data_IF_271752883243
#
_entry.id   IF_271752883243
#
_cell.length_a   1.000
_cell.length_b   1.000
_cell.length_c   1.000
_cell.angle_alpha   90.00
_cell.angle_beta   90.00
_cell.angle_gamma   90.00
#
_symmetry.space_group_name_H-M   'P 1'
#
loop_
_entity.id
_entity.type
_entity.pdbx_description
1 polymer ?
#
# COMPACT_ATOMS: atom_id res chain seq x y z
N UNK A 1 18.92 -13.53 -4.53
CA UNK A 1 18.62 -14.86 -3.74
C UNK A 1 18.16 -14.45 -2.30
N UNK A 2 17.05 -14.78 -2.42
CA UNK A 2 16.42 -14.73 -1.36
C UNK A 2 16.22 -15.99 -0.66
N UNK A 3 17.50 -16.20 0.08
CA UNK A 3 17.56 -17.40 0.94
C UNK A 3 16.10 -18.22 1.09
N UNK A 4 16.06 -19.56 1.14
CA UNK A 4 15.16 -20.27 1.82
C UNK A 4 14.93 -19.64 3.18
N UNK A 5 13.81 -19.15 3.51
CA UNK A 5 13.55 -18.25 5.14
C UNK A 5 13.15 -19.52 5.72
N UNK A 6 12.54 -20.61 5.17
CA UNK A 6 12.02 -21.65 6.31
C UNK A 6 11.19 -21.51 6.81
N UNK A 7 10.48 -20.52 7.27
CA UNK A 7 9.10 -20.03 7.59
C UNK A 7 7.96 -20.80 7.33
N UNK A 8 7.81 -20.88 8.16
CA UNK A 8 5.95 -21.24 8.42
C UNK A 8 5.11 -20.36 8.69
N UNK A 9 4.79 -19.19 7.76
CA UNK A 9 3.76 -18.19 8.06
C UNK A 9 2.56 -18.37 8.56
N UNK A 10 2.15 -19.35 8.78
CA UNK A 10 0.73 -19.81 9.23
C UNK A 10 0.73 -19.05 10.79
N UNK A 11 -0.71 -18.07 11.06
CA UNK A 11 -0.70 -17.50 12.05
C UNK A 11 -0.56 -18.05 13.34
N UNK A 12 -1.18 -19.54 13.43
CA UNK A 12 -1.14 -20.23 14.44
C UNK A 12 0.42 -21.23 14.38
N UNK A 13 1.57 -21.01 13.35
CA UNK A 13 2.43 -21.61 14.32
C UNK A 13 3.43 -21.01 14.43
N UNK A 14 3.29 -19.67 14.09
CA UNK A 14 4.21 -18.12 14.59
C UNK A 14 4.58 -18.07 16.23
N UNK A 15 3.80 -18.36 17.10
CA UNK A 15 3.43 -17.86 18.31
C UNK A 15 4.13 -16.22 18.71
N UNK A 16 4.14 -15.52 19.46
CA UNK A 16 4.56 -14.31 19.91
C UNK A 16 6.13 -14.24 19.26
N UNK A 17 7.35 -15.21 19.40
CA UNK A 17 8.67 -15.23 19.30
C UNK A 17 8.65 -15.56 17.59
N UNK A 18 8.53 -16.33 17.36
CA UNK A 18 8.30 -15.99 15.58
C UNK A 18 7.69 -15.11 14.52
N UNK A 19 6.59 -14.34 15.07
CA UNK A 19 6.07 -13.09 14.81
C UNK A 19 7.36 -12.07 14.40
N UNK A 20 8.08 -12.04 16.33
CA UNK A 20 9.51 -11.04 16.29
C UNK A 20 10.18 -11.30 15.35
N UNK A 21 10.25 -12.38 15.16
CA UNK A 21 11.99 -13.20 13.82
C UNK A 21 11.41 -12.59 12.84
N UNK A 22 10.45 -12.89 12.57
CA UNK A 22 9.47 -12.75 11.23
C UNK A 22 9.73 -10.84 11.14
N UNK A 23 9.22 -10.41 11.45
CA UNK A 23 8.91 -8.56 11.60
C UNK A 23 10.90 -8.35 11.57
N UNK A 24 11.76 -8.49 12.06
CA UNK A 24 12.68 -8.55 12.50
C UNK A 24 13.54 -8.82 11.01
N UNK A 25 13.18 -9.98 10.99
CA UNK A 25 13.96 -10.44 9.23
C UNK A 25 13.55 -9.09 7.80
N UNK A 26 12.28 -9.11 8.05
CA UNK A 26 11.50 -8.00 6.90
C UNK A 26 12.23 -6.56 7.35
N UNK A 27 12.87 -6.05 8.86
CA UNK A 27 13.31 -4.83 8.84
C UNK A 27 15.07 -5.38 8.47
N UNK A 28 15.57 -5.60 8.46
CA UNK A 28 16.89 -6.37 7.95
C UNK A 28 16.77 -6.29 6.71
N UNK A 29 15.88 -6.77 6.05
CA UNK A 29 16.01 -6.74 4.67
C UNK A 29 15.60 -5.57 3.55
N UNK A 30 14.59 -5.13 4.30
CA UNK A 30 14.43 -2.96 4.19
C UNK A 30 15.46 -2.70 4.43
N UNK A 31 16.15 -2.49 5.13
CA UNK A 31 17.46 -1.86 5.75
C UNK A 31 18.82 -2.27 4.35
N UNK A 32 18.55 -3.29 4.35
CA UNK A 32 19.65 -3.86 2.99
C UNK A 32 19.37 -3.26 1.71
N UNK A 33 18.08 -2.99 1.63
CA UNK A 33 17.97 -2.47 0.01
C UNK A 33 17.68 -1.07 -0.12
N UNK A 34 16.97 -0.34 1.01
CA UNK A 34 16.75 1.37 0.92
C UNK A 34 17.53 2.10 0.00
N UNK A 35 19.03 2.08 0.84
CA UNK A 35 19.44 3.22 -0.07
C UNK A 35 20.75 2.20 -1.48
N UNK A 36 20.22 1.26 -1.66
CA UNK A 36 20.88 0.41 -2.87
C UNK A 36 20.02 0.39 -4.08
N UNK A 37 20.93 1.64 -5.45
CA UNK A 37 20.36 2.01 -5.96
C UNK A 37 20.09 1.01 -7.56
N UNK A 38 21.00 -0.16 -7.56
CA UNK A 38 20.53 -1.03 -8.36
C UNK A 38 20.44 -2.46 -8.01
N UNK A 39 19.41 -3.40 -8.42
CA UNK A 39 19.05 -3.12 -9.71
C UNK A 39 17.72 -1.87 -9.48
N UNK A 40 17.72 -1.14 -10.54
CA UNK A 40 16.55 -0.45 -10.18
C UNK A 40 15.65 -0.55 -12.22
N UNK A 41 14.15 -0.23 -11.88
CA UNK A 41 13.36 -0.03 -12.56
C UNK A 41 13.22 1.31 -12.74
N UNK A 42 12.85 2.23 -13.49
CA UNK A 42 12.43 3.48 -13.80
C UNK A 42 11.56 4.02 -15.16
N UNK A 43 10.84 4.35 -14.69
CA UNK A 43 9.63 4.39 -15.97
C UNK A 43 9.94 5.60 -16.60
N UNK A 44 10.83 6.15 -17.19
CA UNK A 44 11.59 7.16 -17.58
C UNK A 44 10.91 7.18 -19.02
N UNK A 45 10.04 8.68 -19.13
CA UNK A 45 10.11 9.04 -20.94
C UNK A 45 10.74 9.88 -20.96
N UNK A 46 12.42 9.79 -21.88
CA UNK A 46 13.06 10.50 -22.26
C UNK A 46 12.53 11.56 -23.50
N UNK A 47 12.97 12.86 -23.92
CA UNK A 47 12.24 13.58 -24.97
C UNK A 47 13.73 13.85 -25.81
N UNK A 48 14.82 14.02 -24.85
CA UNK A 48 16.23 14.29 -25.40
C UNK A 48 16.85 13.28 -24.71
N UNK A 49 18.45 13.25 -25.30
CA UNK A 49 19.74 12.90 -24.49
C UNK A 49 19.88 13.35 -22.81
N UNK A 50 19.62 14.16 -22.94
CA UNK A 50 19.64 15.23 -21.10
C UNK A 50 18.76 14.64 -20.63
N UNK A 51 18.05 14.22 -20.82
CA UNK A 51 16.84 13.28 -19.95
C UNK A 51 17.24 12.60 -19.23
N UNK A 52 18.12 11.58 -19.46
CA UNK A 52 19.17 10.34 -19.34
C UNK A 52 19.40 11.40 -17.25
N UNK A 53 18.83 10.87 -16.10
CA UNK A 53 19.60 10.69 -15.18
C UNK A 53 19.35 9.67 -14.29
N UNK A 54 20.02 9.35 -13.45
CA UNK A 54 20.62 8.74 -12.60
C UNK A 54 19.45 8.54 -11.23
N UNK A 55 18.83 7.32 -10.78
CA UNK A 55 17.96 7.22 -9.69
C UNK A 55 18.23 8.35 -8.77
N UNK A 56 19.08 8.35 -8.03
CA UNK A 56 19.97 9.76 -7.07
C UNK A 56 20.09 10.57 -7.44
N UNK A 57 19.85 11.33 -8.52
CA UNK A 57 19.82 12.37 -8.85
C UNK A 57 18.52 12.87 -9.05
N UNK A 58 17.56 11.71 -9.57
CA UNK A 58 16.17 11.96 -9.91
C UNK A 58 14.96 11.93 -8.65
N UNK A 59 15.54 11.39 -7.98
CA UNK A 59 15.17 10.98 -6.55
C UNK A 59 15.92 10.70 -5.69
N UNK A 60 16.53 11.88 -4.82
CA UNK A 60 17.29 12.21 -3.91
C UNK A 60 17.41 11.42 -2.37
N UNK A 61 15.80 11.91 -2.44
CA UNK A 61 15.56 10.70 -0.98
C UNK A 61 15.57 9.09 -0.85
N UNK A 62 14.24 8.93 -2.05
CA UNK A 62 13.84 7.93 -2.45
C UNK A 62 14.63 6.96 -3.63
N UNK A 63 15.71 6.85 -3.70
CA UNK A 63 16.26 6.67 -5.25
C UNK A 63 16.72 4.56 -4.82
N UNK A 64 16.50 4.27 -3.55
CA UNK A 64 16.79 2.91 -3.20
C UNK A 64 15.59 1.91 -3.56
N UNK A 65 15.67 0.60 -2.96
CA UNK A 65 15.16 -0.61 -3.08
C UNK A 65 14.92 -0.98 -4.71
N UNK A 66 13.97 -0.75 -5.48
CA UNK A 66 13.76 -1.47 -7.21
C UNK A 66 13.36 -0.23 -7.86
N UNK A 67 12.49 0.92 -7.82
CA UNK A 67 11.61 1.72 -7.62
C UNK A 67 11.28 3.08 -7.05
N UNK A 68 11.31 4.22 -7.07
CA UNK A 68 10.11 4.58 -6.22
C UNK A 68 9.58 4.32 -4.96
N UNK A 69 8.34 4.07 -5.12
CA UNK A 69 6.95 3.66 -4.60
C UNK A 69 7.74 2.64 -3.80
N UNK A 70 8.65 1.30 -4.21
CA UNK A 70 9.23 0.28 -3.38
C UNK A 70 10.61 0.89 -2.15
N UNK A 71 10.74 2.09 -2.67
CA UNK A 71 11.51 2.74 -1.23
C UNK A 71 10.76 3.38 -0.16
N UNK A 72 9.40 4.05 -0.87
CA UNK A 72 8.42 4.80 -0.12
C UNK A 72 8.00 3.72 0.69
N UNK A 73 7.96 2.31 0.51
CA UNK A 73 7.28 1.37 1.13
C UNK A 73 8.14 0.76 2.04
N UNK A 74 9.24 0.94 1.56
CA UNK A 74 10.58 0.47 2.53
C UNK A 74 10.59 1.28 4.11
N UNK A 75 10.46 3.05 3.72
CA UNK A 75 10.51 4.04 4.72
C UNK A 75 8.92 3.80 5.24
N UNK A 76 7.78 3.77 4.68
CA UNK A 76 6.60 2.78 5.93
C UNK A 76 6.89 1.99 6.31
N UNK A 77 6.96 0.95 5.98
CA UNK A 77 7.19 -0.17 6.80
C UNK A 77 8.36 -0.16 8.11
N UNK A 78 9.42 0.70 7.83
CA UNK A 78 10.03 1.03 8.98
C UNK A 78 9.44 2.11 9.98
N UNK A 79 8.53 2.83 9.58
CA UNK A 79 8.05 3.68 10.32
C UNK A 79 6.82 3.02 11.18
N UNK A 80 6.29 2.03 10.36
CA UNK A 80 5.16 1.52 10.88
C UNK A 80 5.66 0.35 12.10
N UNK A 81 6.80 -0.30 11.88
CA UNK A 81 8.03 -1.08 12.87
C UNK A 81 8.32 -0.32 13.78
N UNK A 82 8.59 0.95 13.86
CA UNK A 82 8.39 1.73 14.83
C UNK A 82 7.25 2.16 16.30
N UNK A 83 6.50 2.66 15.10
CA UNK A 83 5.10 3.10 16.03
C UNK A 83 4.38 1.91 15.97
N UNK A 84 4.49 0.72 16.04
CA UNK A 84 3.46 -0.33 16.40
C UNK A 84 4.47 -1.33 17.49
N UNK A 85 5.82 -0.67 17.61
CA UNK A 85 7.02 -1.46 18.66
C UNK A 85 7.31 -2.64 18.53
N UNK A 86 7.14 -2.87 17.06
CA UNK A 86 7.44 -4.17 16.56
C UNK A 86 8.98 -4.88 16.26
N UNK A 87 9.64 -4.00 16.82
CA UNK A 87 11.56 -4.06 16.50
C UNK A 87 11.68 -4.01 18.59
N UNK A 88 10.77 -3.66 19.40
CA UNK A 88 11.32 -3.50 20.68
C UNK A 88 12.09 -4.44 21.46
N UNK A 89 12.54 -6.09 20.99
CA UNK A 89 13.24 -6.91 21.11
C UNK A 89 14.09 -6.60 20.77
N UNK A 90 14.64 -5.69 19.76
CA UNK A 90 15.99 -5.84 19.03
C UNK A 90 16.27 -4.13 19.30
N UNK A 91 16.98 -3.91 19.90
CA UNK A 91 17.30 -2.29 20.42
C UNK A 91 18.24 -1.92 19.29
N UNK A 92 19.10 -2.83 18.60
CA UNK A 92 20.49 -2.62 17.92
C UNK A 92 19.63 -2.16 16.73
N UNK A 93 18.85 -3.04 15.86
CA UNK A 93 18.15 -3.13 14.84
C UNK A 93 16.90 -1.84 14.88
N UNK A 94 16.15 -1.66 16.23
CA UNK A 94 15.40 -0.54 16.43
C UNK A 94 16.24 1.03 15.56
N UNK A 95 16.94 1.61 16.69
CA UNK A 95 18.18 2.53 16.44
C UNK A 95 18.29 2.24 15.53
N UNK A 96 19.18 1.55 13.97
CA UNK A 96 19.02 1.20 13.25
C UNK A 96 18.36 1.44 12.08
N UNK A 97 17.18 1.25 12.30
CA UNK A 97 16.17 1.66 11.54
C UNK A 97 15.93 3.39 11.70
N UNK A 98 15.93 3.87 12.88
CA UNK A 98 15.67 5.02 13.13
C UNK A 98 16.75 5.62 12.69
N UNK A 99 18.10 5.50 12.58
CA UNK A 99 18.90 6.38 11.98
C UNK A 99 18.44 6.09 10.54
N UNK A 100 18.42 5.21 10.39
CA UNK A 100 18.41 5.25 8.32
C UNK A 100 16.59 6.05 7.89
N UNK A 101 16.02 6.46 8.60
CA UNK A 101 14.70 7.31 8.92
C UNK A 101 15.21 8.78 9.04
N UNK A 102 15.90 8.96 10.30
CA UNK A 102 16.55 10.50 9.85
C UNK A 102 17.37 10.69 9.00
N UNK A 103 18.54 9.55 8.02
CA UNK A 103 19.41 10.22 7.30
C UNK A 103 18.41 10.87 6.01
N UNK A 104 17.17 9.20 5.55
CA UNK A 104 16.26 9.76 4.84
C UNK A 104 15.67 11.23 4.51
N UNK A 105 14.84 12.15 6.02
CA UNK A 105 13.85 12.74 6.63
C UNK A 105 14.99 14.04 6.43
N UNK A 106 15.79 13.96 6.71
CA UNK A 106 16.66 15.18 6.41
C UNK A 106 16.03 16.42 6.10
N UNK A 107 16.04 17.65 6.30
CA UNK A 107 15.24 18.75 5.61
C UNK A 107 15.72 18.93 4.19
N UNK A 108 16.90 18.76 4.22
CA UNK A 108 17.82 18.97 2.69
C UNK A 108 17.33 18.10 1.77
N UNK A 109 17.42 16.77 2.29
CA UNK A 109 16.91 15.77 1.25
C UNK A 109 15.42 15.53 0.87
N UNK A 110 14.68 16.12 1.88
CA UNK A 110 12.92 16.24 1.35
C UNK A 110 13.11 17.29 0.58
N UNK A 111 13.89 18.72 0.95
CA UNK A 111 13.52 19.67 -0.18
C UNK A 111 13.95 19.35 -1.32
N UNK A 112 15.07 18.51 -1.38
CA UNK A 112 15.62 18.37 -2.74
C UNK A 112 14.65 17.51 -3.60
N UNK A 113 13.93 16.01 -2.76
CA UNK A 113 12.90 15.10 -3.78
C UNK A 113 12.03 16.21 -4.20
N UNK A 114 11.24 17.06 -3.15
CA UNK A 114 9.97 17.83 -3.55
C UNK A 114 9.96 18.66 -4.32
N UNK A 115 11.78 19.48 -4.65
CA UNK A 115 12.16 20.00 -5.82
C UNK A 115 11.89 18.83 -7.49
N UNK A 116 12.55 18.51 -7.05
CA UNK A 116 12.86 17.12 -8.49
C UNK A 116 11.18 16.50 -8.32
N UNK A 117 10.46 16.72 -7.60
CA UNK A 117 9.19 16.04 -8.25
C UNK A 117 8.05 17.05 -8.68
N UNK A 118 8.63 18.55 -8.35
CA UNK A 118 7.72 19.54 -9.10
C UNK A 118 8.21 19.94 -10.49
N UNK A 119 9.46 19.88 -10.72
CA UNK A 119 10.48 20.28 -11.69
C UNK A 119 10.72 19.96 -12.70
N UNK A 120 10.88 18.07 -12.24
CA UNK A 120 11.56 17.27 -13.40
C UNK A 120 10.79 16.46 -13.74
N UNK A 121 10.03 15.86 -12.46
CA UNK A 121 9.28 14.45 -12.81
C UNK A 121 7.74 14.82 -13.07
N UNK A 122 7.28 14.16 -14.40
CA UNK A 122 6.41 14.28 -14.72
C UNK A 122 4.69 14.10 -14.34
N UNK A 123 3.65 14.60 -14.57
CA UNK A 123 3.00 14.09 -13.72
C UNK A 123 1.82 12.70 -13.92
N UNK A 124 2.02 12.42 -14.47
CA UNK A 124 1.92 10.48 -14.79
C UNK A 124 2.80 9.64 -14.08
N UNK A 125 4.10 10.29 -13.80
CA UNK A 125 5.43 9.21 -13.38
C UNK A 125 4.60 8.54 -11.91
N UNK A 126 4.57 7.56 -11.47
CA UNK A 126 4.12 6.66 -10.13
C UNK A 126 2.95 6.78 -10.07
N UNK A 127 1.83 7.00 -11.30
CA UNK A 127 0.30 7.24 -10.87
C UNK A 127 -0.18 5.96 -10.75
N UNK A 128 -1.49 5.91 -10.10
CA UNK A 128 -1.09 6.68 -8.69
C UNK A 128 -0.58 6.07 -7.64
N UNK A 129 -0.06 4.69 -7.66
CA UNK A 129 -0.02 3.97 -6.73
C UNK A 129 1.26 4.66 -5.63
N UNK A 130 2.27 5.07 -6.45
CA UNK A 130 3.80 6.20 -5.00
C UNK A 130 3.04 6.84 -4.70
N UNK A 131 2.12 7.26 -5.43
CA UNK A 131 1.79 8.92 -4.84
C UNK A 131 0.55 8.66 -3.60
N UNK A 132 -0.32 7.66 -3.63
CA UNK A 132 -1.04 7.10 -2.30
C UNK A 132 0.09 6.58 -1.43
N UNK A 133 0.77 6.17 -1.80
CA UNK A 133 1.49 5.62 -0.72
C UNK A 133 2.74 6.52 0.41
N UNK A 134 3.12 7.59 -0.59
CA UNK A 134 3.69 8.21 0.31
C UNK A 134 2.86 9.44 1.09
N UNK A 135 1.38 9.81 0.65
CA UNK A 135 0.11 9.71 1.67
C UNK A 135 0.27 9.13 2.89
N UNK A 136 0.31 7.34 2.35
CA UNK A 136 0.24 6.59 4.00
C UNK A 136 1.17 6.56 4.64
N UNK A 137 2.74 6.86 3.96
CA UNK A 137 3.80 7.32 4.84
C UNK A 137 3.39 8.59 5.85
N UNK A 138 3.31 9.54 5.26
CA UNK A 138 2.89 11.17 5.64
C UNK A 138 2.03 10.45 7.48
N UNK A 139 0.60 9.58 6.80
CA UNK A 139 -0.03 9.10 7.58
C UNK A 139 0.47 8.28 9.31
N UNK A 140 1.18 7.87 8.66
CA UNK A 140 1.93 7.01 9.36
C UNK A 140 3.15 7.66 10.39
N UNK A 141 3.91 8.94 9.47
CA UNK A 141 4.52 9.54 10.50
C UNK A 141 3.53 10.59 11.60
N UNK A 142 2.56 10.69 10.73
CA UNK A 142 1.93 11.26 12.15
C UNK A 142 0.94 10.41 13.12
N UNK A 143 0.87 8.94 12.98
CA UNK A 143 0.52 8.36 13.94
C UNK A 143 1.88 8.04 15.16
N UNK A 144 2.99 7.83 14.48
CA UNK A 144 3.95 7.74 15.26
C UNK A 144 4.31 8.57 16.26
N UNK A 145 3.91 10.20 15.49
CA UNK A 145 4.43 11.46 16.43
C UNK A 145 3.71 11.65 17.15
N UNK A 146 2.16 11.09 17.04
CA UNK A 146 1.14 11.03 18.20
C UNK A 146 1.42 9.87 19.27
N UNK A 147 2.37 8.96 19.05
CA UNK A 147 1.93 8.20 20.61
C UNK A 147 3.25 8.70 21.53
N UNK A 148 2.52 9.26 22.57
CA UNK A 148 3.47 9.88 23.69
C UNK A 148 4.44 8.73 24.28
N UNK A 149 3.88 7.75 24.26
CA UNK A 149 4.81 6.60 24.96
C UNK A 149 6.42 5.92 23.83
N UNK A 150 6.04 6.30 22.83
CA UNK A 150 7.23 6.00 21.56
C UNK A 150 8.74 6.91 21.77
N UNK A 151 9.77 6.77 22.29
CA UNK A 151 11.07 7.13 22.19
C UNK A 151 11.18 7.85 21.10
N UNK A 152 10.55 7.61 19.63
CA UNK A 152 10.71 8.19 18.42
C UNK A 152 9.67 9.31 17.97
N UNK A 153 8.91 9.61 18.98
CA UNK A 153 7.82 10.77 19.16
C UNK A 153 8.13 12.07 18.43
N UNK A 154 9.32 12.62 18.99
CA UNK A 154 9.88 13.47 18.56
C UNK A 154 10.31 14.06 17.16
N UNK A 155 11.40 12.25 16.49
CA UNK A 155 11.95 12.25 16.21
C UNK A 155 10.66 12.53 14.23
N UNK A 156 9.51 11.75 14.97
CA UNK A 156 8.85 11.46 13.39
C UNK A 156 8.15 13.33 13.44
N UNK A 157 7.82 13.75 14.39
CA UNK A 157 7.10 14.55 14.46
C UNK A 157 8.36 15.88 13.32
N UNK A 158 9.57 15.84 13.42
CA UNK A 158 10.56 16.49 12.92
C UNK A 158 10.31 15.97 11.23
N UNK A 159 10.62 14.51 11.10
CA UNK A 159 10.82 13.88 10.17
C UNK A 159 9.71 14.46 8.85
N UNK A 160 7.98 14.11 9.75
CA UNK A 160 6.66 15.00 8.84
C UNK A 160 7.24 15.80 8.79
N UNK A 161 7.36 17.25 9.13
CA UNK A 161 7.81 18.48 9.09
C UNK A 161 8.28 18.55 7.43
N UNK A 162 9.45 17.97 7.83
CA UNK A 162 10.87 17.81 6.52
C UNK A 162 10.15 17.44 5.39
N UNK A 163 9.08 16.51 5.55
CA UNK A 163 8.29 15.49 4.59
C UNK A 163 7.00 16.36 3.85
N UNK A 164 6.45 17.07 4.23
CA UNK A 164 5.00 17.71 4.15
C UNK A 164 5.87 19.11 3.38
N UNK A 165 6.89 19.43 1.77
CA UNK A 165 6.61 19.91 0.92
C UNK A 165 6.51 18.61 0.08
N UNK A 166 6.98 17.22 -0.05
CA UNK A 166 6.76 16.16 -0.80
C UNK A 166 4.94 15.95 -0.98
N UNK A 167 4.54 15.33 0.10
CA UNK A 167 3.53 15.30 0.48
C UNK A 167 2.43 16.62 0.19
N UNK A 168 2.78 17.20 0.08
CA UNK A 168 1.45 18.21 -0.28
C UNK A 168 1.44 18.19 -2.00
N UNK A 169 3.09 17.99 -2.63
CA UNK A 169 2.82 17.65 -4.15
C UNK A 169 2.23 16.41 -4.56
N UNK A 170 2.31 14.85 -3.68
CA UNK A 170 1.75 13.96 -3.90
C UNK A 170 0.41 14.02 -3.47
N UNK A 171 -0.16 14.85 -2.62
CA UNK A 171 -1.71 15.41 -2.47
C UNK A 171 -2.37 15.91 -4.02
N UNK A 172 -1.50 16.82 -4.15
CA UNK A 172 -2.04 17.59 -5.29
C UNK A 172 -1.74 16.71 -6.70
N UNK A 173 -1.47 16.17 -6.51
CA UNK A 173 -1.35 14.93 -8.03
C UNK A 173 -2.19 13.88 -7.47
N UNK A 174 -2.60 13.16 -6.27
CA UNK A 174 -3.70 12.60 -6.10
C UNK A 174 -5.02 13.02 -6.21
N UNK A 175 -5.12 14.05 -5.88
CA UNK A 175 -6.53 14.98 -6.51
C UNK A 175 -6.51 15.69 -7.76
N UNK A 176 -5.65 15.55 -8.57
CA UNK A 176 -5.44 16.27 -9.56
C UNK A 176 -6.08 14.57 -10.42
N UNK A 177 -5.37 13.50 -10.06
CA UNK A 177 -5.80 12.13 -10.54
C UNK A 177 -7.38 11.62 -10.46
N UNK A 178 -7.69 11.71 -9.10
CA UNK A 178 -9.44 11.52 -8.87
C UNK A 178 -9.96 12.35 -9.44
N UNK A 179 -10.13 13.95 -9.63
CA UNK A 179 -10.75 14.71 -10.78
C UNK A 179 -11.08 14.32 -12.07
N UNK A 180 -10.07 13.65 -12.66
CA UNK A 180 -9.43 13.20 -13.72
C UNK A 180 -10.06 11.95 -14.12
N UNK A 181 -10.76 11.12 -13.20
CA UNK A 181 -11.44 9.37 -13.38
C UNK A 181 -12.34 9.80 -14.49
N UNK A 182 -12.48 8.90 -15.14
CA UNK A 182 -13.28 8.91 -16.12
C UNK A 182 -14.25 7.34 -15.96
N UNK A 183 -13.28 6.29 -15.94
CA UNK A 183 -13.43 5.34 -16.10
C UNK A 183 -12.91 4.41 -15.03
N UNK A 184 -12.54 3.34 -14.28
CA UNK A 184 -11.92 2.55 -13.63
C UNK A 184 -10.48 1.72 -14.32
N UNK A 185 -9.46 1.32 -13.46
CA UNK A 185 -8.53 0.65 -13.95
C UNK A 185 -9.19 -0.63 -12.76
N UNK A 186 -9.00 -1.78 -13.28
CA UNK A 186 -9.54 -2.98 -12.72
C UNK A 186 -8.32 -4.09 -12.94
N UNK A 187 -7.04 -3.63 -12.19
CA UNK A 187 -6.32 -4.58 -12.53
C UNK A 187 -5.70 -5.60 -11.82
N UNK A 188 -6.20 -5.14 -10.55
CA UNK A 188 -5.46 -6.07 -9.37
C UNK A 188 -3.93 -5.55 -9.17
N UNK A 189 -2.95 -4.66 -9.74
CA UNK A 189 -1.67 -3.81 -9.83
C UNK A 189 -1.95 -2.67 -9.77
N UNK A 190 -0.88 -1.77 -9.93
CA UNK A 190 -0.38 -0.53 -9.42
C UNK A 190 -1.30 0.56 -9.69
N UNK A 191 -2.02 0.49 -11.03
CA UNK A 191 -2.94 1.44 -11.32
C UNK A 191 -4.51 1.11 -10.71
N UNK A 192 -4.66 0.04 -10.37
CA UNK A 192 -6.22 -0.61 -9.51
C UNK A 192 -6.28 0.46 -8.96
N UNK A 193 -7.80 1.23 -9.59
CA UNK A 193 -8.51 2.38 -9.10
C UNK A 193 -9.27 1.96 -7.50
N UNK A 194 -9.67 0.80 -7.38
CA UNK A 194 -10.12 0.46 -6.06
C UNK A 194 -9.40 0.63 -5.30
N UNK A 195 -7.95 -0.15 -5.24
CA UNK A 195 -6.62 -0.44 -4.25
C UNK A 195 -6.63 1.26 -4.02
N UNK A 196 -6.03 2.78 -4.93
CA UNK A 196 -5.85 3.29 -4.70
C UNK A 196 -6.38 4.58 -4.21
N UNK A 197 -8.30 4.61 -4.35
CA UNK A 197 -9.05 4.97 -3.64
C UNK A 197 -9.25 5.42 -2.53
N UNK A 198 -8.98 3.56 -1.77
CA UNK A 198 -9.16 3.12 -0.79
C UNK A 198 -8.13 3.65 -0.04
N UNK A 199 -6.66 3.73 -0.60
CA UNK A 199 -5.83 3.92 0.20
C UNK A 199 -6.17 5.92 0.23
N UNK A 200 -6.39 6.62 -0.66
CA UNK A 200 -6.34 8.31 -0.59
C UNK A 200 -7.79 8.50 0.31
N UNK A 201 -8.97 7.38 0.46
CA UNK A 201 -10.08 7.66 1.49
C UNK A 201 -9.21 7.74 2.72
N UNK A 202 -8.48 6.26 3.15
CA UNK A 202 -8.12 5.97 4.50
C UNK A 202 -7.17 7.34 4.79
N UNK A 203 -6.31 7.65 3.76
CA UNK A 203 -5.13 8.34 4.64
C UNK A 203 -6.18 10.04 4.76
N UNK A 204 -6.77 10.15 3.71
CA UNK A 204 -7.11 11.66 4.14
C UNK A 204 -8.20 11.26 5.66
N UNK A 205 -8.79 10.56 5.91
CA UNK A 205 -9.59 10.23 7.17
C UNK A 205 -8.31 10.41 8.37
N UNK A 206 -7.34 9.62 7.85
CA UNK A 206 -6.27 9.66 9.16
C UNK A 206 -5.57 11.02 9.54
N UNK A 207 -5.35 11.34 8.42
CA UNK A 207 -4.89 13.04 8.65
C UNK A 207 -4.99 14.34 8.35
N UNK A 208 -7.05 13.64 8.67
CA UNK A 208 -7.81 15.26 8.69
C UNK A 208 -7.97 15.96 7.34
N UNK A 209 -7.55 15.17 6.64
CA UNK A 209 -7.77 15.82 4.96
C UNK A 209 -8.96 15.65 4.55
N UNK A 210 -10.08 16.26 5.34
CA UNK A 210 -11.37 15.69 4.42
C UNK A 210 -11.93 16.01 3.12
N UNK A 211 -11.39 16.87 2.67
CA UNK A 211 -11.41 17.11 1.24
C UNK A 211 -10.55 16.04 0.29
N UNK A 212 -9.98 15.39 0.80
CA UNK A 212 -9.08 14.34 -0.12
C UNK A 212 -10.18 12.81 -0.12
N UNK A 213 -10.74 12.63 1.34
CA UNK A 213 -11.56 11.68 1.68
C UNK A 213 -12.44 11.48 1.07
N UNK A 214 -13.49 13.08 0.68
CA UNK A 214 -14.82 13.35 0.60
C UNK A 214 -14.63 13.23 -1.30
N UNK A 215 -13.61 13.83 -1.86
CA UNK A 215 -13.24 13.50 -3.43
C UNK A 215 -13.15 11.93 -3.79
N UNK A 216 -12.02 11.20 -2.71
CA UNK A 216 -12.13 10.10 -3.31
C UNK A 216 -13.34 8.92 -3.47
N UNK A 217 -14.15 9.21 -1.99
CA UNK A 217 -15.73 8.75 -1.67
C UNK A 217 -16.30 8.83 -2.68
N UNK A 218 -16.27 10.46 -3.64
CA UNK A 218 -17.48 10.94 -4.75
C UNK A 218 -16.95 9.96 -5.68
N UNK A 219 -15.51 9.48 -5.92
CA UNK A 219 -15.01 8.63 -7.38
C UNK A 219 -15.74 7.43 -7.08
N UNK A 220 -15.49 6.88 -6.01
CA UNK A 220 -15.79 5.44 -5.65
C UNK A 220 -17.06 5.34 -5.53
N UNK A 221 -17.72 6.29 -5.43
CA UNK A 221 -19.67 5.68 -5.60
C UNK A 221 -19.95 5.58 -6.86
N UNK A 222 -18.91 7.32 -8.13
CA UNK A 222 -19.33 7.24 -9.29
C UNK A 222 -19.41 6.39 -10.49
N UNK A 223 -18.39 5.85 -9.90
CA UNK A 223 -16.93 4.63 -10.54
C UNK A 223 -17.52 3.68 -10.85
N UNK A 224 -18.40 2.88 -9.31
CA UNK A 224 -18.65 1.28 -8.74
C UNK A 224 -19.61 1.16 -8.37
N UNK A 225 -20.68 2.01 -8.07
CA UNK A 225 -22.18 1.89 -7.35
C UNK A 225 -22.77 1.22 -8.18
N UNK A 226 -22.72 1.25 -9.54
CA UNK A 226 -23.76 0.24 -10.53
C UNK A 226 -22.84 -1.27 -10.90
N UNK A 227 -21.86 -1.43 -10.07
CA UNK A 227 -20.98 -2.58 -10.79
C UNK A 227 -21.93 -3.73 -9.65
N UNK A 228 -21.85 -4.68 -10.33
CA UNK A 228 -22.85 -5.82 -10.23
C UNK A 228 -22.39 -7.58 -10.66
N UNK A 229 -22.68 -8.38 -10.34
CA UNK A 229 -21.64 -9.52 -10.34
C UNK A 229 -20.48 -9.77 -10.65
N UNK A 230 -19.60 -9.33 -10.20
CA UNK A 230 -17.92 -9.21 -10.08
C UNK A 230 -17.66 -10.58 -10.88
N UNK A 231 -16.45 -10.54 -11.83
CA UNK A 231 -15.69 -11.93 -12.42
C UNK A 231 -15.03 -12.72 -11.82
N UNK A 232 -15.21 -12.89 -10.61
CA UNK A 232 -14.13 -13.68 -9.21
C UNK A 232 -13.38 -14.78 -10.37
N UNK A 233 -13.78 -15.62 -11.37
CA UNK A 233 -13.49 -16.54 -12.20
C UNK A 233 -12.30 -15.90 -13.13
N UNK A 234 -12.06 -14.84 -13.34
CA UNK A 234 -10.90 -14.03 -13.83
C UNK A 234 -9.80 -13.92 -13.34
N UNK A 235 -9.57 -14.29 -11.86
CA UNK A 235 -8.35 -13.61 -10.71
C UNK A 235 -8.45 -15.53 -10.25
N UNK A 236 -6.81 -15.56 -9.93
CA UNK A 236 -6.03 -14.53 -9.95
C UNK A 236 -5.52 -14.10 -11.46
N UNK A 237 -5.00 -13.29 -11.84
CA UNK A 237 -4.38 -13.09 -13.11
C UNK A 237 -2.71 -12.98 -12.89
N UNK A 238 -1.79 -13.12 -13.75
CA UNK A 238 -0.71 -12.71 -14.22
C UNK A 238 -0.08 -11.24 -13.78
N UNK A 239 0.91 -11.46 -12.93
CA UNK A 239 1.44 -9.78 -12.67
C UNK A 239 0.47 -8.59 -11.42
N UNK A 240 -0.58 -9.07 -11.00
CA UNK A 240 -1.07 -9.03 -9.61
C UNK A 240 -0.70 -9.45 -8.74
N UNK A 241 -1.12 -8.54 -7.62
CA UNK A 241 -0.34 -8.57 -6.09
C UNK A 241 -1.72 -7.90 -5.22
N UNK A 242 -2.63 -7.63 -5.96
CA UNK A 242 -4.44 -7.33 -5.24
C UNK A 242 -5.27 -7.99 -5.76
N UNK A 243 -6.04 -8.20 -5.66
CA UNK A 243 -6.97 -8.53 -5.97
C UNK A 243 -8.62 -7.28 -6.70
N UNK A 244 -8.30 -7.03 -7.91
CA UNK A 244 -9.33 -6.10 -8.18
C UNK A 244 -10.86 -6.18 -7.55
N UNK A 245 -11.11 -7.42 -7.68
CA UNK A 245 -12.82 -7.31 -6.99
C UNK A 245 -12.42 -7.23 -5.39
N UNK A 246 -11.80 -7.66 -4.54
CA UNK A 246 -11.50 -7.45 -3.48
C UNK A 246 -11.32 -5.83 -2.73
N UNK A 247 -10.44 -5.63 -3.46
CA UNK A 247 -10.29 -3.93 -4.03
C UNK A 247 -11.41 -2.75 -3.41
N UNK A 248 -12.55 -3.73 -4.96
CA UNK A 248 -13.70 -2.83 -5.29
C UNK A 248 -14.37 -3.41 -3.87
N UNK A 249 -14.55 -4.37 -3.55
CA UNK A 249 -15.37 -4.57 -2.43
C UNK A 249 -15.06 -3.65 -1.08
N UNK A 250 -14.04 -4.00 -0.90
CA UNK A 250 -12.99 -3.26 0.35
C UNK A 250 -13.31 -1.21 0.46
N UNK A 251 -13.21 -0.90 -0.38
CA UNK A 251 -13.11 0.20 -1.36
C UNK A 251 -14.99 0.79 -0.82
N UNK A 252 -15.37 0.09 -1.23
CA UNK A 252 -17.10 0.59 -1.47
C UNK A 252 -17.16 0.43 -0.14
N UNK A 253 -17.16 -0.44 1.14
CA UNK A 253 -16.75 -0.48 2.23
C UNK A 253 -16.74 0.87 3.17
N UNK A 254 -15.97 1.79 2.70
CA UNK A 254 -15.40 2.68 3.05
C UNK A 254 -16.55 3.91 2.09
N UNK A 255 -16.71 3.97 1.43
CA UNK A 255 -17.66 5.15 0.66
C UNK A 255 -18.99 4.75 1.00
N UNK A 256 -19.74 3.64 1.47
CA UNK A 256 -21.04 3.67 1.81
C UNK A 256 -21.38 3.75 3.12
N UNK A 257 -22.42 3.28 3.48
CA UNK A 257 -23.33 3.47 4.86
C UNK A 257 -22.98 1.97 5.01
N UNK A 258 -23.34 1.54 5.95
CA UNK A 258 -23.33 -0.14 6.46
C UNK A 258 -24.84 -1.12 5.41
N UNK A 259 -25.28 -0.68 5.69
CA UNK A 259 -27.19 -0.53 5.34
C UNK A 259 -26.89 -0.89 3.62
N UNK A 260 -26.80 0.49 3.12
CA UNK A 260 -26.05 0.63 1.62
C UNK A 260 -25.01 -0.15 0.99
N UNK A 261 -24.35 -0.49 1.66
CA UNK A 261 -23.02 -1.51 1.77
C UNK A 261 -23.66 -3.09 1.60
N UNK A 262 -24.03 -3.37 2.45
CA UNK A 262 -24.57 -4.43 2.25
C UNK A 262 -25.73 -4.95 0.98
N UNK A 263 -26.73 -4.15 0.89
CA UNK A 263 -27.15 -4.37 -0.78
C UNK A 263 -26.20 -3.94 -2.30
N UNK A 264 -25.27 -3.33 -1.72
CA UNK A 264 -24.40 -3.19 -2.88
C UNK A 264 -23.50 -4.61 -3.08
N UNK A 265 -23.10 -4.68 -2.03
CA UNK A 265 -22.55 -6.13 -2.00
C UNK A 265 -23.22 -7.45 -2.41
N UNK A 266 -24.61 -7.45 -1.86
CA UNK A 266 -25.29 -8.56 -2.25
C UNK A 266 -25.49 -8.57 -3.96
N UNK A 267 -25.68 -7.53 -4.35
CA UNK A 267 -25.72 -7.39 -6.20
C UNK A 267 -24.18 -7.92 -6.78
N UNK A 268 -22.83 -7.42 -5.68
CA UNK A 268 -21.58 -7.41 -6.70
C UNK A 268 -21.16 -8.69 -6.63
N UNK A 269 -21.49 -9.10 -5.65
CA UNK A 269 -20.80 -10.56 -4.80
C UNK A 269 -21.99 -11.80 -4.43
N UNK A 270 -23.18 -11.87 -5.38
CA UNK A 270 -24.18 -12.61 -5.04
C UNK A 270 -24.04 -13.91 -4.64
N UNK A 271 -22.52 -14.65 -4.98
CA UNK A 271 -22.02 -15.97 -4.47
C UNK A 271 -21.94 -15.75 -2.90
N UNK A 272 -21.65 -14.49 -1.89
CA UNK A 272 -21.66 -14.95 -0.88
C UNK A 272 -22.45 -14.93 0.04
N UNK A 273 -23.86 -14.78 -0.96
CA UNK A 273 -25.51 -14.90 0.13
C UNK A 273 -25.96 -15.83 -0.52
N UNK A 274 -25.52 -16.84 -1.32
CA UNK A 274 -26.16 -18.45 -1.77
C UNK A 274 -25.62 -19.20 -0.75
N UNK A 275 -26.52 -20.09 -0.51
CA UNK A 275 -26.38 -21.63 0.79
C UNK A 275 -25.90 -22.27 -0.12
N UNK A 276 -25.20 -21.84 -1.23
CA UNK A 276 -24.06 -23.06 -1.58
C UNK A 276 -22.54 -22.30 -1.83
N UNK A 277 -22.36 -21.52 -1.31
CA UNK A 277 -20.82 -20.73 -1.99
C UNK A 277 -20.00 -22.03 -1.46
N UNK A 278 -19.20 -21.83 -1.75
CA UNK A 278 -17.99 -22.62 -1.90
C UNK A 278 -16.81 -21.87 -2.14
N UNK A 279 -15.99 -21.42 -0.37
CA UNK A 279 -14.69 -20.92 -0.65
C UNK A 279 -13.64 -21.81 -1.51
N UNK A 280 -12.78 -21.33 -2.01
CA UNK A 280 -12.78 -19.87 -2.11
C UNK A 280 -13.25 -19.31 -3.08
N UNK A 281 -13.38 -17.76 -2.53
CA UNK A 281 -14.37 -17.04 -3.97
C UNK A 281 -13.29 -16.70 -4.95
N UNK A 282 -12.40 -16.59 -4.16
CA UNK A 282 -10.66 -15.95 -5.96
C UNK A 282 -10.14 -17.49 -5.90
N UNK A 283 -10.09 -18.35 -6.70
CA UNK A 283 -8.48 -19.46 -7.10
C UNK A 283 -7.44 -19.18 -6.34
N UNK A 284 -6.93 -20.33 -5.96
CA UNK A 284 -5.93 -20.35 -5.08
C UNK A 284 -4.62 -20.12 -6.34
N UNK A 285 -3.53 -19.44 -5.80
CA UNK A 285 -2.50 -19.39 -6.31
C UNK A 285 -2.22 -20.93 -7.43
N UNK A 286 -2.02 -21.24 -8.29
CA UNK A 286 -1.43 -22.56 -9.21
C UNK A 286 -0.07 -22.74 -8.35
N UNK A 287 0.68 -23.21 -7.98
CA UNK A 287 1.95 -24.07 -7.91
C UNK A 287 2.60 -23.24 -6.31
N UNK A 288 3.83 -23.33 -6.52
CA UNK A 288 4.73 -23.21 -5.79
C UNK A 288 5.85 -21.97 -6.77
N UNK A 289 5.72 -20.69 -6.41
CA UNK A 289 6.36 -19.84 -5.92
C UNK A 289 8.41 -20.35 -6.06
N UNK A 290 9.01 -20.44 -7.27
CA UNK A 290 10.60 -20.84 -7.94
C UNK A 290 11.32 -19.50 -7.60
N UNK A 291 11.07 -18.58 -7.50
CA UNK A 291 11.79 -17.11 -6.64
C UNK A 291 12.68 -16.84 -8.57
N UNK A 292 12.04 -17.56 -9.64
CA UNK A 292 13.02 -16.76 -11.02
C UNK A 292 12.33 -15.74 -12.13
N UNK A 293 11.17 -15.34 -11.93
CA UNK A 293 9.97 -14.43 -12.29
C UNK A 293 9.95 -13.28 -12.24
N UNK A 294 9.96 -12.01 -12.77
CA UNK A 294 10.01 -10.96 -12.63
C UNK A 294 8.34 -10.41 -12.14
N UNK A 295 7.37 -11.28 -12.95
CA UNK A 295 5.92 -10.95 -12.86
C UNK A 295 5.33 -12.19 -11.30
N UNK A 296 6.46 -13.21 -11.07
CA UNK A 296 5.98 -14.25 -10.20
C UNK A 296 6.28 -13.60 -8.37
N UNK A 297 7.34 -12.45 -8.73
CA UNK A 297 7.57 -11.10 -7.40
C UNK A 297 6.04 -10.86 -6.92
N UNK A 298 5.22 -10.16 -7.61
CA UNK A 298 4.20 -9.61 -7.93
C UNK A 298 3.34 -10.64 -6.95
N UNK A 299 3.01 -12.02 -7.18
CA UNK A 299 1.83 -13.13 -6.89
C UNK A 299 2.23 -13.39 -5.83
N UNK A 300 3.90 -13.13 -5.34
CA UNK A 300 3.73 -13.79 -3.40
C UNK A 300 2.97 -12.67 -2.57
N UNK A 301 2.51 -11.30 -3.12
CA UNK A 301 2.09 -10.42 -2.51
C UNK A 301 0.36 -10.89 -2.38
N UNK A 302 0.20 -11.36 -3.22
CA UNK A 302 -1.11 -11.64 -3.66
C UNK A 302 -2.18 -12.08 -2.04
N UNK A 303 -1.87 -13.48 -1.85
CA UNK A 303 -2.47 -13.94 -0.85
C UNK A 303 -3.05 -13.05 0.48
N UNK A 304 -1.72 -12.28 1.05
CA UNK A 304 -1.69 -11.23 2.16
C UNK A 304 -2.58 -10.00 1.97
N UNK A 305 -2.40 -9.33 0.18
CA UNK A 305 -3.20 -8.11 0.03
C UNK A 305 -4.86 -8.61 -0.10
N UNK A 306 -4.73 -10.01 -0.30
CA UNK A 306 -6.22 -10.45 -0.58
C UNK A 306 -7.03 -10.56 0.92
N UNK A 307 -6.20 -11.06 2.04
CA UNK A 307 -6.59 -11.42 3.11
C UNK A 307 -6.95 -9.75 3.68
N UNK A 308 -6.23 -9.00 3.63
CA UNK A 308 -6.48 -7.25 3.83
C UNK A 308 -7.66 -6.81 3.52
N UNK A 309 -8.01 -7.43 2.18
CA UNK A 309 -9.29 -6.48 1.67
C UNK A 309 -10.21 -6.98 1.78
N UNK A 310 -9.99 -8.89 1.77
CA UNK A 310 -11.25 -9.83 2.55
C UNK A 310 -12.12 -9.36 4.17
N UNK A 311 -11.06 -9.22 4.76
CA UNK A 311 -11.19 -8.51 6.11
C UNK A 311 -11.71 -7.06 6.13
N UNK A 312 -11.35 -6.25 5.64
CA UNK A 312 -11.41 -5.16 5.37
C UNK A 312 -13.27 -5.18 5.04
N UNK A 313 -13.20 -5.45 3.89
CA UNK A 313 -14.81 -5.51 3.56
C UNK A 313 -15.99 -6.29 4.35
N UNK A 314 -15.07 -7.62 5.03
CA UNK A 314 -16.63 -7.92 5.46
C UNK A 314 -16.56 -7.04 7.08
N UNK A 315 -15.44 -6.75 7.76
CA UNK A 315 -15.87 -5.80 8.89
C UNK A 315 -16.79 -4.58 8.68
N UNK A 316 -17.28 -4.18 7.46
CA UNK A 316 -18.48 -3.23 7.34
C UNK A 316 -19.53 -3.95 7.47
N UNK A 317 -19.82 -5.14 7.13
CA UNK A 317 -20.85 -6.50 7.17
C UNK A 317 -21.76 -6.68 8.71
N UNK A 318 -23.12 -6.40 9.10
CA UNK A 318 -23.62 -6.77 10.16
C UNK A 318 -23.27 -8.74 10.32
N UNK A 319 -23.33 -8.94 11.23
CA UNK A 319 -22.73 -10.02 11.70
C UNK A 319 -23.92 -11.09 10.92
N UNK A 320 -23.19 -12.47 9.98
CA UNK A 320 -24.36 -13.19 9.33
C UNK A 320 -23.01 -13.81 8.23
N UNK A 321 -24.54 -14.56 7.71
CA UNK A 321 -23.66 -15.68 6.71
C UNK A 321 -22.45 -15.04 5.73
N UNK A 322 -22.88 -13.87 5.06
CA UNK A 322 -22.05 -12.88 4.04
C UNK A 322 -20.98 -12.99 4.75
N UNK A 323 -21.16 -12.46 5.96
CA UNK A 323 -20.07 -11.67 6.42
C UNK A 323 -18.80 -12.46 7.06
N UNK A 324 -19.29 -14.34 7.65
CA UNK A 324 -18.79 -15.23 8.20
C UNK A 324 -17.60 -15.69 6.77
N UNK A 325 -18.09 -15.81 5.72
CA UNK A 325 -17.72 -16.10 4.43
C UNK A 325 -16.90 -15.30 3.89
N UNK A 326 -17.04 -14.15 3.96
CA UNK A 326 -16.20 -13.09 3.60
C UNK A 326 -14.82 -13.34 4.52
N UNK A 327 -15.24 -13.25 6.10
CA UNK A 327 -14.31 -13.74 6.78
C UNK A 327 -12.94 -14.69 6.57
N UNK A 328 -13.80 -15.84 6.03
CA UNK A 328 -13.36 -16.85 5.68
C UNK A 328 -12.07 -17.08 4.42
N UNK A 329 -11.96 -15.99 4.18
CA UNK A 329 -11.16 -15.45 2.42
C UNK A 329 -9.68 -14.66 2.96
N UNK A 330 -10.20 -14.15 4.70
CA UNK A 330 -9.35 -13.19 5.61
C UNK A 330 -8.37 -14.11 5.74
#
# INVERSE_FOLDING_TARGET
>A
MIGDLGFDLTADALGERGRAEALAGVARCVLSQIERPYPCSERQTLTSPDDLELPRLRFPAFYGSFDWHSCVHSHWTLVRMLATGALAGDPELEATAAAQLARTFSPELMAAEAASWRDRVPTWEEKPYGWTWELALDAELMRLAAAPESAHAADAAAWREAALPLTEEMRRRTMGWVAGLSLPARTGAHSDTGWNLAMAIDCGRATGDAELAEAATAAARRLFLADECAPCAYEPQADTFTSSVLNEAALMARALDADEYAEWLEAYLPQLFHAHFSAPLIADLPGRWDGEGYLEVHTVALPTSRALAARDAAAALPAGPAQGRLSAEA
#
